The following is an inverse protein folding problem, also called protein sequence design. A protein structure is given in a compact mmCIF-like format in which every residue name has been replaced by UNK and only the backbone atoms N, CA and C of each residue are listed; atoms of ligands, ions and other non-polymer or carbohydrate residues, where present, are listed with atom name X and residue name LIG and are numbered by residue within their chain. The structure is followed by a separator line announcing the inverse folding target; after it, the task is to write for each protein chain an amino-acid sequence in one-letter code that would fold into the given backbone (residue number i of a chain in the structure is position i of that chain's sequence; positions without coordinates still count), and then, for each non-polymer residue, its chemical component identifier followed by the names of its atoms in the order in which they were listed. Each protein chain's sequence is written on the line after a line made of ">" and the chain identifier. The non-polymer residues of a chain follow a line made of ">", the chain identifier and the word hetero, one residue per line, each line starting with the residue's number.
data_IF_437772387865
#
_entry.id   IF_437772387865
#
_cell.length_a   1.000
_cell.length_b   1.000
_cell.length_c   1.000
_cell.angle_alpha   90.00
_cell.angle_beta   90.00
_cell.angle_gamma   90.00
#
_symmetry.space_group_name_H-M   'P 1'
#
loop_
_entity.id
_entity.type
_entity.pdbx_description
1 polymer ?
#
# COMPACT_ATOMS: atom_id res chain seq x y z
N UNK A 1 43.50 10.22 11.18
CA UNK A 1 41.75 10.57 9.77
C UNK A 1 41.17 10.28 11.49
N UNK A 2 41.07 11.47 12.07
CA UNK A 2 40.09 11.09 13.45
C UNK A 2 38.90 10.67 13.01
N UNK A 3 38.29 9.76 13.95
CA UNK A 3 36.57 9.12 14.06
C UNK A 3 35.70 10.61 14.47
N UNK A 4 35.09 11.27 13.80
CA UNK A 4 34.22 11.96 14.57
C UNK A 4 33.34 11.56 15.09
N UNK A 5 33.38 10.34 16.61
CA UNK A 5 32.72 10.22 16.98
C UNK A 5 31.60 11.19 17.75
N UNK A 6 30.08 11.02 16.88
CA UNK A 6 28.60 11.85 16.91
C UNK A 6 28.55 11.50 18.58
N UNK A 7 28.89 12.75 19.30
CA UNK A 7 28.06 12.82 20.75
C UNK A 7 26.71 12.71 20.62
N UNK A 8 25.95 11.73 20.89
CA UNK A 8 24.36 11.42 20.77
C UNK A 8 23.78 12.53 21.78
N UNK A 9 24.05 13.70 21.24
CA UNK A 9 22.61 14.69 21.90
C UNK A 9 21.89 14.17 22.47
N UNK A 10 21.61 13.96 23.74
CA UNK A 10 20.35 13.84 24.57
C UNK A 10 18.93 14.57 23.92
N UNK A 11 18.95 15.31 23.73
CA UNK A 11 18.09 16.04 22.69
C UNK A 11 17.63 14.97 21.51
N UNK A 12 18.31 14.46 20.95
CA UNK A 12 18.08 13.76 19.34
C UNK A 12 17.79 12.69 20.26
N UNK A 13 18.15 12.00 21.29
CA UNK A 13 18.22 10.53 21.77
C UNK A 13 16.81 10.66 22.30
N UNK A 14 15.74 11.50 22.77
CA UNK A 14 14.64 12.11 23.21
C UNK A 14 13.58 12.41 21.98
N UNK A 15 14.21 13.02 21.22
CA UNK A 15 12.92 12.89 20.02
C UNK A 15 12.78 11.66 19.18
N UNK A 16 14.13 11.19 18.75
CA UNK A 16 13.93 9.52 18.39
C UNK A 16 12.59 8.84 19.21
N UNK A 17 12.85 9.06 20.44
CA UNK A 17 11.96 8.39 21.11
C UNK A 17 10.42 8.55 21.32
N UNK A 18 10.08 9.93 21.09
CA UNK A 18 8.99 10.20 21.08
C UNK A 18 8.67 10.11 19.48
N UNK A 19 9.08 10.08 18.51
CA UNK A 19 8.68 9.88 17.04
C UNK A 19 8.10 8.19 17.02
N UNK A 20 9.52 6.96 17.76
CA UNK A 20 9.23 6.10 17.73
C UNK A 20 7.80 5.55 18.16
N UNK A 21 7.15 6.88 19.84
CA UNK A 21 6.08 6.22 20.35
C UNK A 21 4.91 6.40 19.61
N UNK A 22 5.20 7.58 18.65
CA UNK A 22 3.92 8.42 18.05
C UNK A 22 3.26 7.57 16.90
N UNK A 23 4.77 6.83 16.11
CA UNK A 23 4.36 6.03 14.71
C UNK A 23 3.82 4.95 15.17
N UNK A 24 3.69 4.09 16.53
CA UNK A 24 3.19 2.95 17.10
C UNK A 24 1.92 3.30 17.16
N UNK A 25 1.39 4.62 17.29
CA UNK A 25 0.20 5.01 18.17
C UNK A 25 -0.47 5.02 16.84
N UNK A 26 0.30 5.48 15.71
CA UNK A 26 -0.54 5.50 14.25
C UNK A 26 -0.77 4.38 13.99
N UNK A 27 0.34 3.53 14.12
CA UNK A 27 -0.07 2.00 13.38
C UNK A 27 -1.49 1.06 13.77
N UNK A 28 -1.90 1.52 15.24
CA UNK A 28 -2.82 0.87 16.33
C UNK A 28 -3.81 1.73 15.50
N UNK A 29 -4.21 2.96 15.69
CA UNK A 29 -4.90 3.92 14.77
C UNK A 29 -5.33 2.98 13.49
N UNK A 30 -4.02 3.35 12.77
CA UNK A 30 -4.53 2.70 11.28
C UNK A 30 -4.76 0.70 10.93
N UNK A 31 -4.67 0.17 12.05
CA UNK A 31 -5.20 -0.89 11.91
C UNK A 31 -7.08 -0.74 12.49
N UNK A 32 -7.00 -0.27 13.19
CA UNK A 32 -8.54 0.36 13.58
C UNK A 32 -9.41 1.16 12.32
N UNK A 33 -8.87 1.66 12.04
CA UNK A 33 -9.15 2.35 10.37
C UNK A 33 -9.93 1.50 9.50
N UNK A 34 -8.53 0.08 9.09
CA UNK A 34 -8.49 -1.32 8.49
C UNK A 34 -10.00 -1.54 8.77
N UNK A 35 -9.90 -1.94 9.98
CA UNK A 35 -10.88 -3.33 10.07
C UNK A 35 -12.63 -2.15 10.21
N UNK A 36 -12.74 -0.93 10.66
CA UNK A 36 -13.95 -0.11 10.42
C UNK A 36 -13.71 -0.24 8.96
N UNK A 37 -13.00 0.24 8.25
CA UNK A 37 -12.97 0.42 6.88
C UNK A 37 -13.59 -0.81 5.60
N UNK A 38 -13.34 -2.51 6.56
CA UNK A 38 -13.76 -3.24 6.15
C UNK A 38 -15.36 -3.73 6.26
N UNK A 39 -15.57 -3.13 8.07
CA UNK A 39 -17.44 -3.22 8.23
C UNK A 39 -18.24 -2.58 7.52
N UNK A 40 -17.34 -1.14 7.09
CA UNK A 40 -18.26 -0.04 6.25
C UNK A 40 -18.20 -0.70 5.03
N UNK A 41 -17.54 -1.10 4.04
CA UNK A 41 -17.66 -1.77 2.89
C UNK A 41 -18.75 -3.01 2.63
N UNK A 42 -18.70 -3.68 3.89
CA UNK A 42 -19.35 -4.84 3.92
C UNK A 42 -21.17 -4.32 4.33
N UNK A 43 -21.10 -3.30 5.18
CA UNK A 43 -22.65 -2.11 5.27
C UNK A 43 -23.08 -1.89 3.82
N UNK A 44 -21.97 -1.37 3.41
CA UNK A 44 -22.79 -0.07 2.15
C UNK A 44 -23.30 -1.87 0.98
N UNK A 45 -22.13 -2.92 1.13
CA UNK A 45 -22.63 -3.65 -0.05
C UNK A 45 -24.25 -4.20 0.29
N UNK A 46 -24.40 -4.98 1.58
CA UNK A 46 -25.14 -4.98 1.81
C UNK A 46 -26.53 -4.19 1.90
N UNK A 47 -26.53 -2.86 2.12
CA UNK A 47 -27.47 -1.99 1.77
C UNK A 47 -27.64 -1.48 0.18
N UNK A 48 -26.67 -2.07 -0.73
CA UNK A 48 -27.11 -2.03 -2.04
C UNK A 48 -27.97 -3.02 -2.74
N UNK A 49 -27.32 -4.17 -2.07
CA UNK A 49 -28.07 -5.61 -2.45
C UNK A 49 -29.68 -5.80 -1.91
N UNK A 50 -29.95 -4.98 -1.07
CA UNK A 50 -30.85 -4.53 -0.38
C UNK A 50 -32.16 -3.95 -0.86
N UNK A 51 -31.59 -2.91 -1.74
CA UNK A 51 -32.62 -2.08 -1.61
C UNK A 51 -32.73 -2.43 -3.62
N UNK A 52 -34.37 -1.94 -3.56
CA UNK A 52 -34.71 -2.42 -4.91
C UNK A 52 -34.44 -1.62 -6.03
N UNK A 53 -34.17 -2.35 -7.28
CA UNK A 53 -34.23 -3.55 -7.71
C UNK A 53 -33.20 -4.86 -6.70
N UNK A 54 -33.86 -5.58 -6.47
CA UNK A 54 -32.78 -6.65 -5.19
C UNK A 54 -31.83 -7.40 -6.11
N UNK A 55 -30.91 -7.39 -5.83
CA UNK A 55 -29.85 -8.49 -6.01
C UNK A 55 -29.39 -7.90 -7.47
N UNK A 56 -29.60 -6.39 -8.00
CA UNK A 56 -29.10 -5.95 -9.13
C UNK A 56 -28.15 -4.60 -8.99
N UNK A 57 -26.57 -4.73 -8.73
CA UNK A 57 -26.15 -3.58 -8.96
C UNK A 57 -26.06 -2.91 -10.15
N UNK A 58 -26.64 -1.65 -10.09
CA UNK A 58 -26.26 -0.79 -11.54
C UNK A 58 -24.40 -0.53 -11.86
N UNK A 59 -24.22 -0.08 -12.65
CA UNK A 59 -22.61 0.12 -13.19
C UNK A 59 -21.84 1.23 -11.83
N UNK A 60 -22.87 2.26 -11.68
CA UNK A 60 -22.54 3.48 -10.68
C UNK A 60 -22.79 2.56 -9.32
N UNK A 61 -23.68 2.22 -8.90
CA UNK A 61 -23.22 1.22 -7.72
C UNK A 61 -21.96 0.36 -7.40
N UNK A 62 -21.30 -0.54 -8.51
CA UNK A 62 -20.33 -0.56 -8.96
C UNK A 62 -19.12 -0.22 -8.70
N UNK A 63 -18.92 1.12 -8.99
CA UNK A 63 -18.32 2.04 -9.39
C UNK A 63 -18.05 2.57 -7.69
N UNK A 64 -19.25 2.89 -7.04
CA UNK A 64 -18.97 3.37 -5.74
C UNK A 64 -18.49 2.65 -4.86
N UNK A 65 -18.73 1.44 -4.92
CA UNK A 65 -18.25 0.03 -3.82
C UNK A 65 -17.29 -0.04 -4.23
N UNK A 66 -16.10 -0.18 -5.56
CA UNK A 66 -15.04 0.02 -5.65
C UNK A 66 -14.33 1.00 -5.36
N UNK A 67 -14.96 2.42 -4.71
CA UNK A 67 -14.32 3.72 -4.30
C UNK A 67 -14.26 2.99 -2.66
N UNK A 68 -15.06 2.64 -2.23
CA UNK A 68 -15.22 1.68 -1.08
C UNK A 68 -13.81 1.14 -0.61
N UNK A 69 -13.93 0.24 -1.64
CA UNK A 69 -12.75 -0.94 -1.51
C UNK A 69 -11.70 -0.13 -1.20
N UNK A 70 -11.39 0.69 -2.15
CA UNK A 70 -10.15 1.48 -2.33
C UNK A 70 -9.87 2.20 -1.27
N UNK A 71 -10.30 3.10 -0.65
CA UNK A 71 -10.65 3.79 0.85
C UNK A 71 -9.67 2.69 1.96
N UNK A 72 -9.97 1.64 1.92
CA UNK A 72 -9.88 0.10 2.68
C UNK A 72 -8.32 -0.68 2.15
N UNK A 73 -7.91 -0.21 0.49
CA UNK A 73 -6.93 -0.73 0.16
C UNK A 73 -5.74 -0.05 0.29
N UNK A 74 -6.17 1.55 0.34
CA UNK A 74 -5.24 2.67 0.82
C UNK A 74 -4.54 2.45 2.20
N UNK A 75 -5.48 2.29 2.80
CA UNK A 75 -5.50 2.45 4.62
C UNK A 75 -4.26 1.25 5.05
N UNK A 76 -4.56 0.07 4.11
CA UNK A 76 -3.51 -1.05 4.04
C UNK A 76 -1.95 -0.91 3.77
N UNK A 77 -2.00 -0.10 2.43
CA UNK A 77 -1.16 0.54 1.61
C UNK A 77 -0.05 1.61 2.92
N UNK A 78 -0.81 2.34 3.47
CA UNK A 78 -0.27 3.36 4.70
C UNK A 78 0.15 2.33 5.69
N UNK A 79 -0.87 1.54 6.02
CA UNK A 79 -0.26 0.62 7.25
C UNK A 79 1.18 -0.22 6.95
N UNK A 80 1.76 -0.86 5.69
CA UNK A 80 2.38 -1.45 5.34
C UNK A 80 3.74 0.23 5.57
N UNK A 81 3.59 0.88 4.82
CA UNK A 81 4.69 2.28 4.86
C UNK A 81 5.08 2.24 6.23
N UNK A 82 4.26 2.35 7.45
CA UNK A 82 4.25 2.97 8.24
C UNK A 82 5.32 1.57 9.39
N UNK A 83 4.80 0.38 9.36
CA UNK A 83 5.77 -0.63 9.63
C UNK A 83 6.85 -0.82 9.28
N UNK A 84 7.08 -0.71 8.18
CA UNK A 84 8.84 -0.65 7.53
C UNK A 84 9.60 0.43 8.35
N UNK A 85 8.85 1.87 8.33
CA UNK A 85 9.46 2.51 9.33
C UNK A 85 9.68 1.95 10.73
N UNK A 86 8.95 1.48 11.46
CA UNK A 86 9.00 1.15 12.80
C UNK A 86 9.91 -0.63 13.04
N UNK A 87 10.44 -1.06 11.92
CA UNK A 87 11.01 -2.09 11.83
C UNK A 87 12.23 -2.04 11.31
N UNK A 88 12.66 -1.26 10.29
CA UNK A 88 13.86 -0.81 9.68
C UNK A 88 14.75 0.81 10.33
N UNK A 89 13.74 1.53 11.34
CA UNK A 89 13.99 2.69 11.63
C UNK A 89 15.11 3.38 10.76
N UNK A 90 14.54 3.36 9.39
CA UNK A 90 14.59 3.98 8.18
C UNK A 90 14.07 3.31 7.06
N UNK A 91 13.51 4.82 6.52
CA UNK A 91 12.61 4.73 5.10
C UNK A 91 13.36 4.39 3.50
N UNK A 92 12.96 3.45 3.80
CA UNK A 92 13.21 2.57 2.53
C UNK A 92 12.74 3.24 0.66
N UNK A 93 13.74 4.46 0.28
CA UNK A 93 12.22 5.25 -0.14
C UNK A 93 11.75 4.55 -1.60
N UNK A 94 12.64 3.30 -1.99
CA UNK A 94 12.11 2.33 -3.23
C UNK A 94 11.16 1.94 -2.77
N UNK A 95 10.71 1.68 -1.56
CA UNK A 95 9.42 0.59 -1.20
C UNK A 95 7.93 1.99 -1.26
N UNK A 96 8.31 2.98 -0.79
CA UNK A 96 7.38 3.92 -0.83
C UNK A 96 6.77 4.42 -2.34
N UNK A 97 7.69 4.85 -3.03
CA UNK A 97 7.78 5.01 -4.17
C UNK A 97 6.95 4.17 -4.83
N UNK A 98 7.29 3.07 -4.71
CA UNK A 98 6.47 1.85 -5.31
C UNK A 98 5.38 1.69 -4.92
N UNK A 99 4.94 2.00 -3.62
CA UNK A 99 3.29 2.00 -3.10
C UNK A 99 2.76 3.03 -3.64
N UNK A 100 3.29 4.12 -3.69
CA UNK A 100 2.75 5.32 -4.09
C UNK A 100 2.07 5.18 -5.97
N UNK A 101 3.27 4.76 -6.73
CA UNK A 101 2.94 4.34 -8.08
C UNK A 101 2.03 3.12 -8.04
N UNK A 102 2.04 2.32 -7.34
CA UNK A 102 0.81 1.40 -7.22
C UNK A 102 -0.28 1.95 -6.76
N UNK A 103 -0.72 2.81 -6.19
CA UNK A 103 -1.79 3.23 -5.24
C UNK A 103 -2.68 4.09 -6.01
N UNK A 104 -1.57 4.97 -7.23
CA UNK A 104 -2.40 5.44 -8.26
C UNK A 104 -2.47 4.98 -9.56
N UNK A 105 -2.09 3.47 -10.04
CA UNK A 105 -2.40 2.50 -11.25
C UNK A 105 -3.84 1.53 -10.84
N UNK A 106 -3.97 1.76 -9.13
CA UNK A 106 -4.70 0.82 -8.80
C UNK A 106 -6.07 1.40 -8.99
N UNK A 107 -5.86 3.51 -8.27
CA UNK A 107 -6.84 4.32 -8.64
C UNK A 107 -7.21 5.03 -9.85
N UNK A 108 -6.36 4.44 -10.91
CA UNK A 108 -6.90 4.65 -12.40
C UNK A 108 -7.76 3.65 -12.87
N UNK A 109 -7.19 2.10 -12.13
CA UNK A 109 -7.99 0.88 -12.95
C UNK A 109 -9.62 1.36 -12.44
N UNK A 110 -9.76 1.68 -11.46
CA UNK A 110 -11.17 2.03 -11.22
C UNK A 110 -12.05 3.34 -11.83
N UNK A 111 -11.05 4.31 -12.54
CA UNK A 111 -11.60 5.55 -12.87
C UNK A 111 -12.72 5.68 -13.84
N UNK A 112 -14.28 6.16 -13.67
CA UNK A 112 -15.28 5.88 -15.08
C UNK A 112 -15.12 7.12 -15.89
N UNK A 113 -14.09 7.16 -16.95
CA UNK A 113 -14.25 7.69 -17.83
C UNK A 113 -14.96 8.31 -18.27
N UNK A 114 -15.85 8.26 -17.91
CA UNK A 114 -17.50 9.07 -18.67
C UNK A 114 -18.01 10.22 -18.18
N UNK A 115 -17.34 9.85 -16.61
CA UNK A 115 -17.93 10.91 -15.70
C UNK A 115 -16.49 12.63 -15.59
N UNK A 116 -15.43 12.08 -16.26
CA UNK A 116 -14.14 12.87 -15.75
C UNK A 116 -14.16 13.26 -17.04
N UNK A 117 -13.32 14.74 -17.11
CA UNK A 117 -13.00 15.77 -18.32
C UNK A 117 -12.00 15.14 -18.58
N UNK A 118 -11.10 15.12 -20.46
CA UNK A 118 -10.00 14.58 -20.96
C UNK A 118 -8.98 15.45 -19.85
N UNK A 119 -9.15 16.53 -19.79
CA UNK A 119 -8.01 17.68 -18.78
C UNK A 119 -7.28 16.75 -17.28
N UNK A 120 -8.34 15.74 -16.29
CA UNK A 120 -8.06 15.12 -15.55
C UNK A 120 -7.28 13.90 -16.18
N UNK A 121 -7.57 13.42 -16.93
CA UNK A 121 -6.73 12.06 -17.33
C UNK A 121 -5.06 12.56 -17.64
N UNK A 122 -5.24 13.21 -19.01
CA UNK A 122 -3.91 14.41 -18.95
C UNK A 122 -3.19 14.91 -16.84
N UNK A 123 -3.54 15.23 -16.60
CA UNK A 123 -2.94 15.88 -15.51
C UNK A 123 -2.53 14.45 -15.00
N UNK A 124 -2.90 13.80 -14.84
CA UNK A 124 -2.77 11.97 -14.00
C UNK A 124 -1.78 10.99 -14.75
N UNK A 125 -1.97 11.66 -15.78
CA UNK A 125 -0.33 10.34 -16.78
C UNK A 125 0.36 11.57 -16.27
N UNK A 126 0.48 12.31 -16.13
CA UNK A 126 1.64 13.60 -16.33
C UNK A 126 2.46 13.79 -14.84
N UNK A 127 1.65 13.29 -13.96
CA UNK A 127 1.99 12.67 -12.32
C UNK A 127 2.12 11.15 -12.51
N UNK A 128 1.49 10.56 -12.89
CA UNK A 128 2.42 9.32 -13.12
C UNK A 128 3.62 9.14 -14.22
N UNK A 129 3.89 9.94 -15.14
CA UNK A 129 5.16 9.83 -15.58
C UNK A 129 5.75 10.69 -14.52
N UNK A 130 5.80 11.73 -14.46
CA UNK A 130 6.99 12.50 -13.38
C UNK A 130 7.10 11.29 -12.19
N UNK A 131 6.40 10.97 -11.68
CA UNK A 131 6.42 9.85 -10.32
C UNK A 131 7.38 8.21 -11.31
N UNK A 132 7.30 8.38 -12.17
CA UNK A 132 7.83 6.64 -12.57
C UNK A 132 9.39 7.35 -13.15
N UNK A 133 9.22 8.17 -13.00
CA UNK A 133 11.05 8.66 -13.71
C UNK A 133 11.58 9.10 -12.06
N UNK A 134 11.08 9.78 -11.09
CA UNK A 134 11.87 9.46 -10.12
C UNK A 134 11.80 8.43 -9.16
N UNK A 135 11.19 7.15 -9.68
CA UNK A 135 11.29 6.30 -8.94
C UNK A 135 12.48 5.18 -9.96
N UNK A 136 12.31 5.58 -11.63
CA UNK A 136 13.32 5.11 -11.93
C UNK A 136 14.78 5.50 -11.77
N UNK A 137 14.92 6.66 -11.37
CA UNK A 137 16.47 7.43 -11.31
C UNK A 137 16.87 7.08 -9.45
N UNK A 138 15.74 6.47 -8.96
CA UNK A 138 16.02 6.45 -7.31
C UNK A 138 16.32 4.79 -7.02
N UNK A 139 15.94 3.94 -8.48
CA UNK A 139 16.29 2.65 -8.68
C UNK A 139 17.78 1.84 -9.12
N UNK A 140 18.03 3.36 -10.34
CA UNK A 140 19.44 3.10 -10.95
C UNK A 140 20.67 3.74 -9.59
N UNK A 141 20.10 4.74 -8.75
CA UNK A 141 21.37 4.95 -7.53
C UNK A 141 21.14 4.09 -6.45
N UNK A 142 20.22 2.29 -6.07
CA UNK A 142 20.14 1.87 -5.27
C UNK A 142 20.03 0.65 -5.95
N UNK A 143 20.52 -0.36 -6.66
CA UNK A 143 20.66 -0.97 -7.44
C UNK A 143 21.21 -2.31 -6.76
N UNK A 144 21.21 -2.15 -5.04
CA UNK A 144 21.69 -3.82 -3.93
C UNK A 144 20.64 -3.79 -3.26
N UNK A 145 19.24 -3.05 -2.95
CA UNK A 145 18.58 -3.89 -2.18
C UNK A 145 17.45 -4.40 -2.68
N UNK A 146 16.48 -4.96 -3.52
CA UNK A 146 15.56 -5.11 -4.26
C UNK A 146 15.11 -6.61 -4.06
N UNK A 147 15.61 -7.49 -2.89
CA UNK A 147 15.64 -8.41 -2.46
C UNK A 147 14.53 -8.70 -1.45
N UNK A 148 14.20 -7.47 -0.82
CA UNK A 148 13.16 -7.54 0.08
C UNK A 148 11.56 -8.09 0.22
N UNK A 149 10.80 -7.38 -0.96
CA UNK A 149 9.29 -7.78 -1.50
C UNK A 149 9.10 -9.27 -1.45
N UNK A 150 9.40 -10.19 -1.45
CA UNK A 150 9.60 -12.04 -1.31
C UNK A 150 9.60 -12.02 0.27
N UNK A 151 10.07 -11.39 1.05
CA UNK A 151 9.96 -11.87 2.57
C UNK A 151 8.33 -11.49 3.08
N UNK A 152 7.78 -10.51 2.44
CA UNK A 152 6.58 -9.83 3.83
C UNK A 152 5.44 -11.18 2.83
N UNK A 153 5.64 -12.12 1.79
CA UNK A 153 4.70 -12.68 1.21
C UNK A 153 5.43 -14.11 1.63
N UNK A 154 5.09 -14.68 2.14
CA UNK A 154 6.50 -15.94 2.02
C UNK A 154 5.59 -16.98 0.91
N UNK A 155 5.90 -16.93 -0.53
CA UNK A 155 5.55 -18.23 -1.51
C UNK A 155 5.54 -19.07 -0.53
N UNK A 156 4.56 -20.12 -0.63
CA UNK A 156 4.06 -21.32 0.26
C UNK A 156 4.61 -22.46 -0.59
N UNK A 157 5.82 -22.48 -0.25
CA UNK A 157 6.83 -23.54 -1.56
C UNK A 157 6.35 -24.86 -1.22
N UNK A 158 5.50 -25.05 -0.34
CA UNK A 158 5.28 -26.49 0.10
C UNK A 158 4.32 -27.17 -0.71
N UNK A 159 3.56 -26.80 -1.64
CA UNK A 159 2.38 -26.92 -2.81
C UNK A 159 3.21 -27.61 -4.17
N UNK A 160 4.34 -27.09 -4.48
CA UNK A 160 5.40 -27.64 -5.50
C UNK A 160 5.81 -28.91 -4.88
N UNK A 161 6.13 -28.99 -3.86
CA UNK A 161 7.09 -30.24 -3.49
C UNK A 161 6.01 -31.22 -2.90
N UNK A 162 4.83 -31.15 -2.92
CA UNK A 162 3.53 -31.98 -2.69
C UNK A 162 3.24 -33.06 -4.08
N UNK A 163 3.20 -31.73 -5.33
CA UNK A 163 3.07 -32.27 -6.46
C UNK A 163 3.96 -32.91 -7.29
N UNK A 164 5.41 -32.54 -6.92
CA UNK A 164 6.53 -33.54 -7.16
C UNK A 164 6.18 -34.58 -6.73
N UNK A 165 6.29 -34.88 -5.29
CA UNK A 165 6.48 -36.44 -4.70
C UNK A 165 5.30 -37.30 -4.94
N UNK A 166 4.06 -36.83 -5.51
CA UNK A 166 2.27 -36.93 -6.00
C UNK A 166 3.01 -37.63 -7.24
N UNK A 167 3.48 -36.82 -8.19
CA UNK A 167 3.79 -37.63 -9.60
C UNK A 167 5.51 -38.65 -9.49
N UNK A 168 6.05 -38.65 -8.55
CA UNK A 168 6.82 -39.65 -8.10
C UNK A 168 6.21 -41.11 -7.58
N UNK A 169 5.10 -41.12 -7.27
CA UNK A 169 4.38 -42.19 -6.38
C UNK A 169 3.65 -42.64 -7.10
N UNK A 170 3.20 -42.84 -8.32
CA UNK A 170 2.15 -43.09 -9.21
C UNK A 170 3.08 -43.56 -10.38
#
# INVERSE_FOLDING_TARGET
>A
MNDHDYNDEPLVLKLRSVIRFAVRVLALIMTAVIIWGVVDVCWVLYEKLMTPPVFLLTISDILATFGAFMAVLIAIEIFINICIYLREDVIHVQIVMATALMAIARKVIILDFSQISPDYVWAIAGAVFAMSIGYFLVLKSSQKSVTTFDRIFPRDTNKTRESENRNQTE
#
